data_IF_794972355681
#
_entry.id   IF_794972355681
#
_cell.length_a   1.000
_cell.length_b   1.000
_cell.length_c   1.000
_cell.angle_alpha   90.00
_cell.angle_beta   90.00
_cell.angle_gamma   90.00
#
_symmetry.space_group_name_H-M   'P 1'
#
loop_
_entity.id
_entity.type
_entity.pdbx_description
1 polymer ?
#
# COMPACT_ATOMS: atom_id res chain seq x y z
N UNK A 1 -8.64 -14.38 8.71
CA UNK A 1 -9.43 -13.56 7.65
C UNK A 1 -9.43 -12.72 9.97
N UNK A 2 -10.45 -11.51 9.04
CA UNK A 2 -10.68 -10.95 10.14
C UNK A 2 -11.87 -9.61 9.78
N UNK A 3 -12.17 -8.72 10.49
CA UNK A 3 -13.59 -8.25 10.36
C UNK A 3 -14.83 -8.41 9.69
N UNK A 4 -15.13 -9.44 10.57
CA UNK A 4 -16.71 -9.76 10.11
C UNK A 4 -18.16 -8.65 10.57
N UNK A 5 -18.71 -8.85 9.52
CA UNK A 5 -19.93 -8.04 10.02
C UNK A 5 -20.50 -8.63 11.27
N UNK A 6 -20.79 -6.96 11.98
CA UNK A 6 -21.41 -7.48 13.35
C UNK A 6 -20.37 -7.88 14.40
N UNK A 7 -19.23 -8.21 14.09
CA UNK A 7 -17.74 -8.08 15.17
C UNK A 7 -16.62 -7.68 14.37
N UNK A 8 -16.39 -6.70 14.04
CA UNK A 8 -15.14 -5.92 12.89
C UNK A 8 -13.68 -6.44 13.63
N UNK A 9 -13.90 -6.98 15.23
CA UNK A 9 -12.67 -6.45 15.75
C UNK A 9 -12.31 -7.92 16.02
N UNK A 10 -13.22 -9.01 15.46
CA UNK A 10 -12.62 -10.36 15.65
C UNK A 10 -11.74 -10.86 14.36
N UNK A 11 -10.38 -11.60 14.91
CA UNK A 11 -9.70 -12.12 13.80
C UNK A 11 -10.05 -13.84 14.17
N UNK A 12 -9.52 -14.32 13.28
CA UNK A 12 -9.76 -15.78 13.08
C UNK A 12 -8.82 -16.12 12.24
N UNK A 13 -7.88 -17.44 12.87
CA UNK A 13 -7.14 -18.45 12.27
C UNK A 13 -7.66 -19.81 11.66
N UNK A 14 -7.98 -20.22 11.01
CA UNK A 14 -7.86 -21.84 10.62
C UNK A 14 -7.09 -22.70 11.70
N UNK A 15 -7.32 -24.23 11.53
CA UNK A 15 -7.00 -25.22 11.72
C UNK A 15 -5.37 -25.43 11.25
N UNK A 16 -4.63 -26.00 12.30
CA UNK A 16 -3.25 -25.92 11.63
C UNK A 16 -3.19 -27.40 10.22
N UNK A 17 -2.50 -27.35 9.53
CA UNK A 17 -2.95 -28.07 8.05
C UNK A 17 -3.77 -28.63 7.64
N UNK A 18 -5.15 -27.45 7.73
CA UNK A 18 -6.25 -27.85 7.66
C UNK A 18 -6.96 -26.18 7.33
N UNK A 19 -7.37 -25.52 5.89
CA UNK A 19 -7.20 -24.26 5.41
C UNK A 19 -9.13 -24.45 5.77
N UNK A 20 -9.87 -25.43 6.19
CA UNK A 20 -11.20 -25.11 5.85
C UNK A 20 -11.84 -25.70 6.98
N UNK A 21 -11.24 -26.02 8.24
CA UNK A 21 -11.39 -25.85 9.59
C UNK A 21 -11.29 -24.44 10.17
N UNK A 22 -12.85 -23.72 10.42
CA UNK A 22 -12.47 -22.72 11.00
C UNK A 22 -13.13 -22.32 12.54
N UNK A 23 -13.41 -24.00 12.83
CA UNK A 23 -14.28 -24.31 14.36
C UNK A 23 -13.87 -23.70 15.62
N UNK A 24 -13.50 -23.19 16.88
CA UNK A 24 -12.93 -22.34 17.66
C UNK A 24 -12.88 -23.23 18.46
N UNK A 25 -14.69 -23.95 18.43
CA UNK A 25 -15.02 -24.24 19.63
C UNK A 25 -15.04 -26.13 19.37
N UNK A 26 -14.34 -26.16 18.25
CA UNK A 26 -14.15 -28.04 18.20
C UNK A 26 -13.16 -28.44 19.05
N UNK A 27 -13.05 -29.45 19.50
CA UNK A 27 -12.34 -30.17 20.19
C UNK A 27 -10.88 -29.47 20.70
N UNK A 28 -10.38 -28.99 21.61
CA UNK A 28 -9.44 -28.80 22.52
C UNK A 28 -8.23 -29.60 22.44
N UNK A 29 -7.35 -29.06 21.29
CA UNK A 29 -6.06 -29.44 20.81
C UNK A 29 -5.43 -28.05 20.47
N UNK A 30 -4.24 -28.47 20.22
CA UNK A 30 -2.98 -27.18 19.91
C UNK A 30 -3.13 -26.64 18.72
N UNK A 31 -3.86 -27.74 17.56
CA UNK A 31 -3.80 -27.35 16.41
C UNK A 31 -5.19 -26.84 15.89
N UNK A 32 -6.09 -27.06 16.51
CA UNK A 32 -7.30 -26.20 16.40
C UNK A 32 -7.74 -24.82 15.83
N UNK A 33 -8.84 -24.28 15.31
CA UNK A 33 -9.13 -22.91 14.55
C UNK A 33 -8.62 -21.60 16.28
N UNK A 34 -8.29 -20.49 16.00
CA UNK A 34 -8.22 -19.65 16.97
C UNK A 34 -9.15 -18.73 16.43
N UNK A 35 -10.01 -17.99 17.72
CA UNK A 35 -10.99 -16.90 17.29
C UNK A 35 -10.13 -15.98 18.50
N UNK A 36 -9.95 -14.70 18.00
CA UNK A 36 -9.72 -13.90 19.55
C UNK A 36 -10.41 -13.36 19.86
N UNK A 37 -11.74 -13.97 19.95
CA UNK A 37 -12.70 -13.63 21.69
C UNK A 37 -12.81 -14.59 22.08
N UNK A 38 -12.38 -16.07 21.36
CA UNK A 38 -12.71 -17.40 22.44
C UNK A 38 -11.12 -18.03 23.18
N UNK A 39 -10.18 -17.45 22.88
CA UNK A 39 -8.92 -17.59 23.76
C UNK A 39 -9.25 -16.89 25.02
N UNK A 40 -8.62 -17.34 26.03
CA UNK A 40 -8.67 -17.10 27.16
C UNK A 40 -7.33 -16.51 26.81
N UNK A 41 -6.77 -16.45 25.93
CA UNK A 41 -4.91 -16.23 25.74
C UNK A 41 -4.63 -15.03 25.46
N UNK A 42 -5.60 -14.62 23.96
CA UNK A 42 -5.44 -13.03 23.23
C UNK A 42 -7.10 -12.78 23.18
N UNK A 43 -6.96 -11.59 23.74
CA UNK A 43 -7.60 -10.46 23.31
C UNK A 43 -7.69 -10.07 21.85
N UNK A 44 -8.84 -9.43 21.36
CA UNK A 44 -9.51 -8.70 20.25
C UNK A 44 -8.85 -6.88 19.88
N UNK A 45 -7.89 -6.96 18.96
CA UNK A 45 -8.13 -5.39 18.90
C UNK A 45 -9.42 -4.49 19.07
N UNK A 46 -8.68 -3.56 19.57
CA UNK A 46 -9.84 -1.99 19.97
C UNK A 46 -10.48 -1.50 18.69
N UNK A 47 -10.56 -1.73 18.08
CA UNK A 47 -10.81 -0.96 16.94
C UNK A 47 -11.19 -1.98 15.56
N UNK A 48 -12.06 -2.11 15.10
CA UNK A 48 -12.43 -2.35 13.21
C UNK A 48 -11.06 -2.83 12.62
N UNK A 49 -10.49 -4.08 12.09
CA UNK A 49 -9.46 -4.49 11.28
C UNK A 49 -9.94 -3.71 10.25
N UNK A 50 -9.31 -3.10 9.27
CA UNK A 50 -9.36 -2.80 8.20
C UNK A 50 -8.04 -3.61 7.48
N UNK A 51 -7.12 -3.91 7.62
CA UNK A 51 -6.02 -4.63 7.28
C UNK A 51 -5.58 -5.66 7.57
N UNK A 52 -4.79 -6.50 7.06
CA UNK A 52 -3.80 -7.79 7.77
C UNK A 52 -2.47 -7.67 7.40
N UNK A 53 -1.61 -7.23 7.64
CA UNK A 53 -0.14 -6.88 7.09
C UNK A 53 0.74 -8.17 7.67
N UNK A 54 1.32 -9.24 6.94
CA UNK A 54 2.36 -9.92 7.36
C UNK A 54 3.09 -9.49 7.63
N UNK A 55 4.13 -9.76 8.69
CA UNK A 55 5.19 -9.00 9.34
C UNK A 55 6.34 -9.87 9.47
N UNK A 56 7.34 -10.40 8.81
CA UNK A 56 8.71 -10.58 9.24
C UNK A 56 8.20 -12.76 8.88
N UNK A 57 8.46 -13.52 9.42
CA UNK A 57 8.22 -14.67 9.37
C UNK A 57 7.01 -15.21 9.81
N UNK A 58 6.65 -15.13 10.85
CA UNK A 58 5.45 -15.72 11.66
C UNK A 58 4.64 -14.78 12.71
N UNK A 59 5.05 -13.37 12.08
CA UNK A 59 4.30 -11.69 12.69
C UNK A 59 2.54 -11.89 11.66
N UNK A 60 1.82 -11.53 12.75
CA UNK A 60 0.80 -10.78 11.55
C UNK A 60 0.07 -9.17 12.55
N UNK A 61 0.19 -8.25 11.41
CA UNK A 61 -0.20 -6.48 12.30
C UNK A 61 -1.52 -6.93 11.62
N UNK A 62 -2.23 -6.05 13.02
CA UNK A 62 -3.74 -6.16 12.60
C UNK A 62 -3.47 -4.54 12.46
N UNK A 63 -3.98 -4.16 11.22
CA UNK A 63 -4.43 -2.56 10.82
C UNK A 63 -5.98 -2.21 11.39
N UNK A 64 -5.88 -1.54 12.40
CA UNK A 64 -7.58 -0.69 12.42
C UNK A 64 -6.95 0.54 11.72
N UNK A 65 -8.26 1.90 11.75
CA UNK A 65 -8.22 2.81 10.98
C UNK A 65 -7.45 3.95 11.75
N UNK A 66 -7.31 3.76 12.93
CA UNK A 66 -6.31 5.02 13.80
C UNK A 66 -5.72 3.78 14.90
N UNK A 67 -5.42 2.44 14.89
CA UNK A 67 -4.72 1.67 15.69
C UNK A 67 -4.17 0.46 14.64
N UNK A 68 -2.87 0.11 15.53
CA UNK A 68 -2.05 -1.24 14.89
C UNK A 68 -1.74 -1.93 15.97
N UNK A 69 -2.65 -3.18 16.04
CA UNK A 69 -1.76 -4.33 17.03
C UNK A 69 -0.94 -5.37 15.91
N UNK A 70 0.10 -5.68 17.05
CA UNK A 70 0.90 -6.79 16.06
C UNK A 70 0.67 -8.02 17.06
N UNK A 71 0.36 -9.42 16.01
CA UNK A 71 0.89 -11.27 16.75
C UNK A 71 2.22 -11.01 16.46
N UNK A 72 2.96 -11.17 17.54
CA UNK A 72 4.11 -11.54 17.20
C UNK A 72 4.43 -12.77 16.83
N UNK A 73 3.59 -13.93 16.72
CA UNK A 73 3.90 -15.07 16.34
C UNK A 73 2.91 -15.85 16.15
N UNK A 74 2.57 -16.96 15.38
CA UNK A 74 1.12 -18.13 15.49
C UNK A 74 0.83 -18.49 17.58
N UNK A 75 -0.58 -18.34 16.96
CA UNK A 75 -0.99 -18.84 18.57
C UNK A 75 -0.67 -19.99 19.35
N UNK A 76 -0.34 -20.78 18.48
CA UNK A 76 -0.02 -22.37 18.95
C UNK A 76 1.56 -22.57 19.80
N UNK A 77 2.52 -20.88 18.94
CA UNK A 77 3.55 -21.04 19.84
C UNK A 77 3.49 -20.27 21.32
N UNK A 78 4.31 -21.26 22.68
CA UNK A 78 3.91 -20.56 23.74
C UNK A 78 4.30 -19.14 24.20
N UNK A 79 4.82 -18.20 23.59
CA UNK A 79 5.34 -17.07 23.85
C UNK A 79 4.66 -16.29 22.70
N UNK A 80 3.63 -16.36 21.95
CA UNK A 80 3.12 -15.62 21.16
C UNK A 80 2.18 -14.50 21.81
N UNK A 81 1.98 -13.30 21.07
CA UNK A 81 1.26 -12.39 22.32
C UNK A 81 0.60 -11.31 21.30
N UNK A 82 -0.36 -10.52 21.93
CA UNK A 82 -0.53 -9.12 21.21
C UNK A 82 -0.04 -8.33 21.75
N UNK A 83 0.96 -7.61 20.81
CA UNK A 83 1.39 -6.05 21.44
C UNK A 83 0.85 -4.78 20.47
N UNK A 84 0.19 -3.88 21.25
CA UNK A 84 -0.12 -2.13 20.80
C UNK A 84 0.77 -1.96 20.02
N UNK A 85 1.03 -1.79 18.99
CA UNK A 85 2.49 -0.84 18.10
C UNK A 85 1.95 0.52 18.12
N UNK A 86 0.41 1.06 18.03
CA UNK A 86 0.26 2.29 17.67
C UNK A 86 -1.43 2.33 18.17
N UNK A 87 -1.59 3.52 19.19
CA UNK A 87 -2.90 3.89 19.74
C UNK A 87 -3.72 5.39 18.32
N UNK A 88 -2.88 5.32 17.44
CA UNK A 88 -3.27 6.97 16.80
C UNK A 88 -2.23 6.94 15.73
N UNK A 89 -1.82 5.27 15.01
CA UNK A 89 -2.16 5.63 13.24
C UNK A 89 -2.38 4.55 13.25
N UNK A 90 -3.22 4.82 12.21
CA UNK A 90 -3.40 3.41 11.42
C UNK A 90 -3.69 3.08 10.50
N UNK A 91 -4.26 2.29 9.19
CA UNK A 91 -4.07 2.45 8.00
C UNK A 91 -5.83 2.60 7.26
N UNK A 92 -5.42 3.12 5.94
CA UNK A 92 -6.33 3.65 5.19
C UNK A 92 -7.55 2.81 5.01
N UNK A 93 -6.66 1.62 4.01
CA UNK A 93 -7.32 0.86 3.18
C UNK A 93 -6.76 -0.73 2.96
N UNK A 94 -7.31 -1.59 2.86
CA UNK A 94 -7.02 -3.22 3.12
C UNK A 94 -5.82 -3.56 2.02
N UNK A 95 -5.87 -2.59 1.10
CA UNK A 95 -4.42 -2.73 -0.04
C UNK A 95 -3.24 -1.24 0.47
N UNK A 96 -3.72 -0.37 1.42
CA UNK A 96 -3.07 0.31 1.65
C UNK A 96 -1.22 0.50 2.53
N UNK A 97 -0.64 -0.89 1.95
CA UNK A 97 0.59 -0.92 2.48
C UNK A 97 1.44 -1.71 1.31
N UNK A 98 2.25 -2.19 1.81
CA UNK A 98 3.43 -2.98 0.64
C UNK A 98 4.77 -3.24 1.69
N UNK A 99 5.41 -4.19 1.02
CA UNK A 99 6.59 -4.71 1.87
C UNK A 99 7.65 -4.43 0.86
N UNK A 100 8.81 -4.16 1.49
CA UNK A 100 10.01 -4.00 0.37
C UNK A 100 11.15 -5.05 0.86
N UNK A 101 11.97 -5.03 -0.49
CA UNK A 101 13.19 -6.18 -0.37
C UNK A 101 13.71 -6.62 1.17
N UNK A 102 13.83 -5.34 1.96
CA UNK A 102 14.71 -5.16 3.21
C UNK A 102 13.75 -5.31 4.26
N UNK A 103 12.86 -6.25 3.99
CA UNK A 103 11.11 -6.77 5.09
C UNK A 103 10.96 -4.66 5.38
N UNK A 104 11.06 -4.19 5.04
CA UNK A 104 10.36 -2.76 5.72
C UNK A 104 8.82 -2.34 4.95
N UNK A 105 8.33 -2.32 5.74
CA UNK A 105 6.32 -2.55 5.81
C UNK A 105 6.16 -0.39 5.51
N UNK A 106 5.95 -0.13 4.35
CA UNK A 106 4.81 0.89 3.99
C UNK A 106 3.67 1.10 3.92
N UNK A 107 3.18 1.64 4.71
CA UNK A 107 1.73 1.57 4.87
C UNK A 107 1.02 3.58 4.81
N UNK A 108 0.39 3.76 4.14
CA UNK A 108 -0.84 4.80 3.85
C UNK A 108 -1.62 4.87 5.16
N UNK A 109 -1.40 5.80 6.25
CA UNK A 109 -2.33 6.59 6.95
C UNK A 109 -3.09 7.52 6.47
N UNK A 110 -4.13 8.20 6.88
CA UNK A 110 -5.09 9.38 6.93
C UNK A 110 -4.28 10.64 6.81
N UNK A 111 -3.27 10.62 7.98
CA UNK A 111 -2.22 11.97 7.54
C UNK A 111 -0.85 11.80 7.00
N UNK A 112 -0.32 10.46 6.38
CA UNK A 112 0.60 10.41 5.83
C UNK A 112 0.88 9.16 4.93
N UNK A 113 2.26 8.59 4.78
CA UNK A 113 3.16 7.56 4.51
C UNK A 113 3.73 7.66 5.38
N UNK A 114 3.95 6.05 5.65
CA UNK A 114 4.60 5.31 7.52
C UNK A 114 5.31 4.37 6.73
N UNK A 115 6.91 4.58 7.04
CA UNK A 115 7.49 3.58 7.32
C UNK A 115 7.72 2.52 8.60
N UNK A 116 7.20 1.19 8.63
CA UNK A 116 7.53 0.36 9.65
C UNK A 116 8.71 -0.57 9.29
N UNK A 117 9.55 0.16 10.05
CA UNK A 117 11.14 -1.16 10.03
C UNK A 117 11.31 -2.32 10.68
N UNK A 118 11.78 -3.28 10.42
CA UNK A 118 12.01 -4.74 11.52
C UNK A 118 12.09 -4.25 12.68
N UNK A 119 11.17 -4.54 14.40
CA UNK A 119 11.91 -4.13 15.12
C UNK A 119 11.38 -3.22 15.25
N UNK A 120 10.69 -2.23 14.83
CA UNK A 120 10.10 -0.98 14.98
C UNK A 120 8.75 -1.73 16.22
N UNK A 121 9.24 -1.11 17.44
CA UNK A 121 7.96 -1.61 18.76
C UNK A 121 6.72 -0.26 18.90
N UNK A 122 7.00 0.79 18.18
CA UNK A 122 6.43 1.99 18.07
C UNK A 122 6.10 3.13 17.01
N UNK A 123 5.07 2.72 16.23
CA UNK A 123 4.54 3.92 15.69
C UNK A 123 3.99 5.09 16.15
N UNK A 124 4.70 6.56 15.82
CA UNK A 124 4.03 7.43 16.05
C UNK A 124 3.78 8.62 15.13
N UNK A 125 2.79 9.17 15.17
CA UNK A 125 2.52 9.93 14.13
C UNK A 125 3.70 11.05 13.67
N UNK A 126 4.36 11.50 14.62
CA UNK A 126 6.26 11.81 14.36
C UNK A 126 6.66 11.37 13.26
N UNK A 127 6.77 9.84 13.39
CA UNK A 127 7.46 8.95 12.45
C UNK A 127 6.90 8.76 11.06
N UNK A 128 5.98 9.86 10.51
CA UNK A 128 5.72 9.84 9.34
C UNK A 128 6.77 10.16 8.49
N UNK A 129 6.94 9.35 6.88
CA UNK A 129 8.34 10.06 5.86
C UNK A 129 7.56 11.24 5.66
N UNK A 130 6.16 12.08 5.46
CA UNK A 130 5.52 12.74 4.57
C UNK A 130 5.60 13.95 5.31
N UNK A 131 6.05 14.05 6.96
CA UNK A 131 5.98 15.05 7.98
C UNK A 131 6.89 16.03 7.13
N UNK A 132 6.53 17.28 6.98
CA UNK A 132 6.64 18.78 6.81
C UNK A 132 7.01 18.82 5.18
N UNK A 133 6.21 17.82 4.28
CA UNK A 133 6.98 17.81 2.92
C UNK A 133 5.25 17.61 2.13
N UNK A 134 4.33 16.87 2.59
CA UNK A 134 3.28 16.64 2.12
C UNK A 134 1.67 16.88 3.52
N UNK A 135 1.86 17.48 4.10
CA UNK A 135 0.98 17.74 5.18
C UNK A 135 0.50 18.44 4.64
N UNK A 136 -0.08 19.43 3.86
CA UNK A 136 -1.30 20.17 3.26
C UNK A 136 -2.24 18.96 2.61
N UNK A 137 -1.24 18.38 1.65
CA UNK A 137 -1.65 17.38 0.73
C UNK A 137 -2.73 16.24 0.80
N UNK A 138 -2.11 15.93 2.44
CA UNK A 138 -2.60 15.08 2.88
C UNK A 138 -3.84 15.04 4.04
N UNK A 139 -3.89 16.37 4.17
CA UNK A 139 -4.93 17.27 4.76
C UNK A 139 -6.16 17.62 3.80
N UNK A 140 -5.97 17.80 3.09
CA UNK A 140 -7.48 18.14 1.71
C UNK A 140 -7.84 17.24 1.27
N UNK A 141 -7.58 16.08 1.36
CA UNK A 141 -8.23 14.39 0.78
C UNK A 141 -9.08 14.10 1.69
N UNK A 142 -10.35 13.75 0.98
CA UNK A 142 -10.98 12.86 1.95
C UNK A 142 -10.63 11.42 1.41
N UNK A 143 -10.60 10.98 2.40
CA UNK A 143 -10.14 9.23 2.61
C UNK A 143 -11.36 8.32 2.11
N UNK A 144 -12.32 8.42 2.73
CA UNK A 144 -13.38 7.97 2.77
C UNK A 144 -14.27 7.64 1.31
N UNK A 145 -13.35 8.73 0.14
CA UNK A 145 -14.03 8.92 -0.91
C UNK A 145 -12.49 8.44 -1.88
N UNK A 146 -11.44 7.62 -1.43
CA UNK A 146 -10.55 7.05 -2.16
C UNK A 146 -10.21 5.62 -2.09
N UNK A 147 -10.01 5.06 -3.19
CA UNK A 147 -9.41 3.82 -2.84
C UNK A 147 -7.65 3.90 -2.93
N UNK A 148 -7.42 3.62 -1.65
CA UNK A 148 -6.08 3.38 -1.37
C UNK A 148 -5.18 2.19 -1.72
N UNK A 149 -4.20 2.60 -2.26
CA UNK A 149 -3.25 0.76 -2.86
C UNK A 149 -2.10 1.50 -2.91
N UNK A 150 -1.22 0.69 -2.09
CA UNK A 150 0.40 0.67 -2.03
C UNK A 150 0.89 -0.41 -3.09
N UNK A 151 2.23 -0.20 -3.66
CA UNK A 151 3.18 -0.81 -4.27
C UNK A 151 4.33 -1.03 -4.96
N UNK A 152 5.60 -1.68 -4.34
CA UNK A 152 6.68 -1.30 -3.93
C UNK A 152 7.32 -1.95 -5.52
N UNK A 153 7.71 -1.21 -6.18
CA UNK A 153 8.75 -1.78 -7.33
C UNK A 153 10.25 -1.79 -6.88
N UNK A 154 10.57 -3.17 -6.52
CA UNK A 154 12.20 -3.40 -5.97
C UNK A 154 13.14 -2.80 -6.65
N UNK A 155 12.87 -2.78 -8.52
CA UNK A 155 14.15 -2.78 -9.27
C UNK A 155 14.41 -1.29 -9.10
N UNK A 156 13.42 -0.19 -9.45
CA UNK A 156 13.62 1.00 -9.16
C UNK A 156 13.33 1.46 -7.54
N UNK A 157 13.04 0.47 -6.13
CA UNK A 157 12.76 1.35 -5.27
C UNK A 157 11.94 1.80 -4.70
N UNK A 158 11.14 1.99 -5.46
CA UNK A 158 10.14 3.44 -5.59
C UNK A 158 8.83 2.63 -5.11
N UNK A 159 8.19 3.91 -3.89
CA UNK A 159 6.62 3.26 -3.68
C UNK A 159 5.77 3.93 -4.17
N UNK A 160 4.61 3.05 -4.96
CA UNK A 160 3.87 3.64 -5.83
C UNK A 160 2.53 4.06 -4.55
N UNK A 161 2.35 5.07 -4.21
CA UNK A 161 1.00 5.29 -3.02
C UNK A 161 -0.45 5.93 -4.50
N UNK A 162 -1.00 4.57 -5.13
CA UNK A 162 -2.52 5.31 -5.88
C UNK A 162 -3.48 5.62 -4.96
N UNK A 163 -4.00 6.50 -5.26
CA UNK A 163 -4.76 7.58 -4.24
C UNK A 163 -5.80 8.02 -5.44
N UNK A 164 -6.79 6.64 -5.63
CA UNK A 164 -7.79 6.65 -6.65
C UNK A 164 -8.93 7.26 -6.18
N UNK A 165 -9.67 8.39 -7.06
CA UNK A 165 -10.97 8.72 -6.47
C UNK A 165 -12.68 7.93 -6.80
N UNK A 166 -13.07 7.50 -6.14
CA UNK A 166 -14.43 7.07 -6.61
C UNK A 166 -15.05 7.60 -7.47
N UNK A 167 -15.49 8.82 -6.87
CA UNK A 167 -16.41 9.65 -7.47
C UNK A 167 -15.97 10.48 -8.71
N UNK A 168 -14.40 10.67 -8.75
CA UNK A 168 -14.15 11.07 -10.25
C UNK A 168 -12.68 10.50 -10.70
N UNK A 169 -12.33 9.48 -11.22
CA UNK A 169 -11.43 8.77 -11.14
C UNK A 169 -10.14 9.10 -12.17
N UNK A 170 -10.76 9.66 -13.36
CA UNK A 170 -10.10 10.41 -13.89
C UNK A 170 -9.21 11.90 -13.55
N UNK A 171 -9.68 12.18 -12.76
CA UNK A 171 -8.89 13.64 -11.80
C UNK A 171 -8.26 12.85 -10.92
N UNK A 172 -7.76 11.49 -10.65
CA UNK A 172 -7.10 11.30 -9.51
C UNK A 172 -5.74 11.73 -9.76
N UNK A 173 -4.85 11.83 -8.27
CA UNK A 173 -3.67 12.30 -8.12
C UNK A 173 -3.43 11.00 -6.88
N UNK A 174 -2.05 10.43 -8.13
CA UNK A 174 -0.94 9.34 -7.16
C UNK A 174 0.20 9.85 -6.61
N UNK A 175 0.51 9.48 -6.12
CA UNK A 175 2.06 9.51 -5.37
C UNK A 175 3.08 8.86 -5.64
N UNK A 176 4.23 8.77 -5.97
CA UNK A 176 5.60 7.95 -6.12
C UNK A 176 6.71 8.41 -4.97
N UNK A 177 7.03 7.92 -4.12
CA UNK A 177 8.27 7.89 -3.25
C UNK A 177 9.20 7.23 -3.70
N UNK A 178 10.44 8.18 -3.91
CA UNK A 178 11.77 7.23 -4.58
C UNK A 178 12.32 6.77 -2.98
N UNK A 179 12.90 6.17 -2.84
CA UNK A 179 13.77 5.82 -1.42
C UNK A 179 14.98 6.52 -2.18
N UNK A 180 15.53 5.81 -3.12
CA UNK A 180 17.13 6.45 -3.44
C UNK A 180 17.35 7.83 -3.25
N UNK A 181 16.08 9.07 -3.53
CA UNK A 181 16.08 10.46 -3.61
C UNK A 181 15.46 10.74 -2.01
N UNK A 182 14.89 9.88 -1.31
CA UNK A 182 13.91 9.93 -0.45
C UNK A 182 12.65 11.56 -0.79
N UNK A 183 12.42 11.56 -1.95
CA UNK A 183 11.57 12.19 -2.61
C UNK A 183 9.90 11.86 -3.07
N UNK A 184 9.07 12.65 -3.28
CA UNK A 184 7.60 12.47 -3.47
C UNK A 184 7.38 13.20 -5.00
N UNK A 185 6.62 12.48 -5.65
CA UNK A 185 6.08 12.90 -6.96
C UNK A 185 4.88 12.67 -7.49
N UNK A 186 4.34 13.58 -7.78
CA UNK A 186 2.74 13.57 -7.92
C UNK A 186 2.62 12.97 -9.48
N UNK A 187 1.95 12.02 -9.51
CA UNK A 187 1.86 11.15 -11.07
C UNK A 187 0.14 10.98 -11.47
N UNK A 188 0.01 11.35 -12.64
CA UNK A 188 -1.75 10.80 -12.88
C UNK A 188 -1.13 9.88 -14.31
N UNK A 189 -2.50 8.95 -14.63
CA UNK A 189 -2.58 8.16 -15.71
C UNK A 189 -3.17 9.02 -16.46
N UNK A 190 -2.43 8.88 -18.23
CA UNK A 190 -2.76 10.08 -18.81
C UNK A 190 -3.86 9.33 -19.67
N UNK A 191 -4.48 8.12 -20.14
CA UNK A 191 -4.96 7.29 -21.10
C UNK A 191 -6.15 6.75 -20.12
N UNK A 192 -7.44 7.52 -21.05
CA UNK A 192 -8.88 7.41 -20.42
C UNK A 192 -9.35 5.74 -19.87
N UNK A 193 -8.41 4.68 -21.11
CA UNK A 193 -9.11 3.59 -20.64
C UNK A 193 -8.50 3.13 -19.17
N UNK A 194 -6.97 3.24 -18.51
CA UNK A 194 -6.86 3.15 -17.79
C UNK A 194 -6.88 4.60 -16.64
N UNK A 195 -7.91 4.53 -16.01
CA UNK A 195 -8.29 5.70 -15.25
C UNK A 195 -8.17 4.57 -13.58
N UNK A 196 -7.65 5.24 -12.37
CA UNK A 196 -7.84 4.96 -10.93
C UNK A 196 -7.38 3.60 -11.01
N UNK A 197 -6.14 3.29 -10.93
CA UNK A 197 -5.92 1.81 -10.93
C UNK A 197 -6.41 1.65 -9.32
N UNK A 198 -6.86 0.16 -9.43
CA UNK A 198 -7.74 -0.45 -7.93
C UNK A 198 -6.74 -1.47 -7.01
N UNK A 199 -5.79 -2.05 -8.19
CA UNK A 199 -5.39 -3.21 -7.27
C UNK A 199 -3.80 -2.75 -7.75
N UNK A 200 -2.78 -3.38 -7.28
CA UNK A 200 -0.88 -3.68 -7.39
C UNK A 200 -0.81 -4.78 -7.17
N UNK A 201 0.63 -5.55 -7.85
CA UNK A 201 0.71 -7.04 -7.57
C UNK A 201 2.18 -6.85 -8.33
N UNK A 202 2.91 -8.05 -7.36
CA UNK A 202 4.42 -8.41 -8.46
C UNK A 202 4.06 -9.47 -8.73
N UNK A 203 4.52 -9.44 -10.32
CA UNK A 203 4.74 -10.14 -10.90
C UNK A 203 6.08 -11.13 -11.09
N UNK A 204 6.06 -11.98 -10.83
CA UNK A 204 7.73 -12.68 -10.48
C UNK A 204 7.79 -13.68 -11.81
N UNK A 205 9.21 -13.18 -12.25
CA UNK A 205 9.64 -13.53 -13.17
C UNK A 205 9.95 -15.06 -12.98
N UNK A 206 10.27 -16.24 -13.57
CA UNK A 206 10.72 -17.29 -13.35
C UNK A 206 12.46 -17.19 -13.26
N UNK A 207 13.22 -15.94 -13.16
CA UNK A 207 14.46 -15.93 -13.95
C UNK A 207 15.01 -14.49 -12.49
N UNK A 208 16.44 -14.37 -12.58
CA UNK A 208 16.97 -13.36 -11.32
C UNK A 208 17.00 -12.36 -11.51
N UNK A 209 14.88 -11.93 -11.99
CA UNK A 209 15.21 -10.54 -12.73
C UNK A 209 14.32 -10.04 -11.25
N UNK A 210 14.26 -8.76 -10.60
CA UNK A 210 13.13 -8.36 -9.60
C UNK A 210 11.65 -8.49 -10.54
N UNK A 211 10.61 -8.93 -9.75
CA UNK A 211 9.22 -8.90 -9.59
C UNK A 211 8.94 -7.41 -10.86
N UNK A 212 7.66 -7.38 -11.91
CA UNK A 212 7.48 -6.37 -12.35
C UNK A 212 5.94 -5.85 -11.43
N UNK A 213 6.01 -4.66 -10.77
CA UNK A 213 4.74 -3.90 -10.27
C UNK A 213 3.54 -4.32 -11.33
N UNK A 214 2.75 -4.61 -11.29
CA UNK A 214 1.90 -4.44 -12.21
C UNK A 214 0.60 -3.88 -11.50
N UNK A 215 -0.22 -3.04 -11.95
CA UNK A 215 -1.38 -2.48 -11.81
C UNK A 215 -2.30 -2.42 -12.09
N UNK A 216 -3.91 -2.88 -11.50
CA UNK A 216 -5.07 -3.45 -12.57
C UNK A 216 -5.90 -2.00 -12.05
N UNK A 217 -6.84 -1.69 -13.44
CA UNK A 217 -7.80 -0.68 -13.02
C UNK A 217 -9.28 -1.18 -13.27
N UNK A 218 -10.32 -0.66 -12.83
CA UNK A 218 -11.47 -0.48 -12.54
C UNK A 218 -12.10 -1.22 -13.85
N UNK A 219 -11.57 -0.48 -14.68
CA UNK A 219 -11.81 -0.84 -16.44
C UNK A 219 -11.63 -2.51 -17.18
N UNK A 220 -10.48 -3.10 -16.26
CA UNK A 220 -10.35 -4.31 -16.49
C UNK A 220 -9.50 -4.51 -17.27
N UNK A 221 -8.32 -3.42 -17.37
CA UNK A 221 -6.87 -2.76 -17.73
C UNK A 221 -5.83 -2.91 -16.74
N UNK A 222 -4.53 -4.08 -17.39
CA UNK A 222 -3.56 -4.14 -16.43
C UNK A 222 -2.41 -3.46 -17.56
N UNK A 223 -1.72 -2.86 -16.19
CA UNK A 223 -1.01 -1.36 -16.29
C UNK A 223 0.43 -2.17 -15.63
N UNK A 224 1.40 -1.77 -16.24
CA UNK A 224 3.24 -1.87 -15.87
C UNK A 224 3.70 -0.78 -16.37
N UNK A 225 5.19 -0.05 -15.17
CA UNK A 225 6.27 0.38 -16.00
C UNK A 225 7.01 -0.28 -16.77
N UNK A 226 7.45 0.05 -17.98
CA UNK A 226 8.59 -0.50 -19.19
C UNK A 226 9.58 0.05 -18.14
N UNK A 227 10.74 -1.07 -18.43
CA UNK A 227 11.83 -0.83 -17.63
C UNK A 227 13.10 -0.54 -18.90
N UNK A 228 12.86 -0.60 -20.16
CA UNK A 228 13.88 -0.29 -21.17
C UNK A 228 13.29 0.41 -21.79
N UNK A 229 11.91 1.45 -21.31
CA UNK A 229 11.45 2.59 -22.16
C UNK A 229 12.02 4.16 -21.07
N UNK A 230 13.10 4.69 -21.81
CA UNK A 230 13.46 5.50 -21.36
C UNK A 230 12.68 6.82 -20.92
N UNK A 231 11.53 7.24 -22.23
CA UNK A 231 10.72 7.98 -22.29
C UNK A 231 9.44 7.32 -22.81
N UNK A 232 8.12 7.98 -22.60
CA UNK A 232 6.57 7.10 -22.82
C UNK A 232 5.45 7.88 -23.21
N UNK A 233 5.10 7.47 -23.58
CA UNK A 233 3.43 8.30 -23.88
C UNK A 233 2.41 7.42 -23.78
N UNK A 234 1.33 7.32 -22.73
CA UNK A 234 0.64 6.31 -21.76
C UNK A 234 -0.01 5.81 -22.74
N UNK A 235 -0.69 4.30 -23.02
CA UNK A 235 -1.14 3.86 -24.32
C UNK A 235 -0.78 3.93 -25.41
N UNK A 236 0.53 3.90 -25.67
CA UNK A 236 1.43 3.25 -26.67
C UNK A 236 1.63 2.17 -26.53
N UNK A 237 1.78 0.96 -27.36
CA UNK A 237 2.89 -0.11 -27.70
C UNK A 237 4.35 0.23 -27.93
N UNK A 238 5.43 0.34 -26.67
CA UNK A 238 6.55 0.91 -27.41
C UNK A 238 7.07 0.11 -28.39
N UNK A 239 7.29 0.27 -29.58
CA UNK A 239 8.17 0.24 -30.91
C UNK A 239 9.34 -0.74 -30.67
N UNK A 240 9.32 -1.72 -31.00
CA UNK A 240 10.21 -3.48 -30.51
C UNK A 240 10.20 -4.06 -29.31
N UNK A 241 9.07 -4.17 -28.45
CA UNK A 241 8.21 -4.98 -27.75
C UNK A 241 7.97 -6.10 -28.20
N UNK A 242 8.45 -7.21 -27.83
CA UNK A 242 7.91 -8.05 -27.85
C UNK A 242 6.91 -8.26 -26.70
N UNK A 243 5.00 -8.37 -27.16
CA UNK A 243 4.65 -8.21 -25.45
C UNK A 243 4.82 -10.06 -24.96
N UNK A 244 4.60 -10.06 -23.45
CA UNK A 244 4.42 -11.01 -23.41
C UNK A 244 3.94 -12.33 -23.80
N UNK A 245 4.80 -12.66 -24.89
CA UNK A 245 3.93 -13.88 -25.81
C UNK A 245 3.21 -14.86 -24.86
N UNK A 246 3.82 -15.20 -23.66
CA UNK A 246 3.07 -16.62 -23.67
C UNK A 246 2.49 -15.88 -22.33
N UNK A 247 1.88 -14.90 -22.19
CA UNK A 247 0.39 -14.98 -21.86
C UNK A 247 -0.83 -14.92 -22.46
N UNK A 248 -1.03 -16.61 -22.91
CA UNK A 248 -2.13 -17.39 -23.85
C UNK A 248 -3.05 -17.28 -22.11
N UNK A 249 -3.59 -16.61 -21.73
CA UNK A 249 -4.97 -16.66 -20.60
C UNK A 249 -6.06 -17.18 -21.68
N UNK A 250 -6.90 -18.03 -21.81
CA UNK A 250 -7.73 -18.00 -22.33
C UNK A 250 -8.88 -17.52 -22.62
N UNK A 251 -9.50 -17.40 -23.60
CA UNK A 251 -10.84 -16.18 -22.90
C UNK A 251 -11.65 -16.30 -22.02
N UNK A 252 -11.39 -17.42 -21.84
CA UNK A 252 -12.48 -17.82 -20.57
C UNK A 252 -12.28 -17.34 -19.27
N UNK A 253 -10.70 -17.59 -18.86
CA UNK A 253 -10.01 -16.95 -17.93
C UNK A 253 -10.04 -15.62 -18.07
N UNK A 254 -10.04 -15.00 -19.19
CA UNK A 254 -9.84 -13.45 -19.29
C UNK A 254 -11.10 -13.10 -19.06
N UNK A 255 -12.16 -13.32 -19.69
CA UNK A 255 -13.37 -13.25 -19.07
C UNK A 255 -13.67 -13.30 -17.80
N UNK A 256 -13.70 -14.57 -17.21
CA UNK A 256 -13.63 -14.58 -15.69
C UNK A 256 -13.20 -13.68 -15.20
N UNK A 257 -12.17 -13.05 -15.19
CA UNK A 257 -10.58 -12.82 -14.60
C UNK A 257 -11.12 -10.97 -14.93
N UNK A 258 -11.84 -10.86 -16.08
CA UNK A 258 -12.46 -9.39 -16.39
C UNK A 258 -11.14 -8.55 -17.04
N UNK A 259 -9.51 -9.41 -17.26
CA UNK A 259 -8.59 -8.54 -18.04
C UNK A 259 -8.74 -8.41 -19.60
N UNK A 260 -9.02 -7.26 -20.13
CA UNK A 260 -9.45 -6.77 -21.52
C UNK A 260 -7.98 -6.31 -22.19
N UNK A 261 -6.95 -5.75 -21.41
CA UNK A 261 -5.58 -5.63 -22.42
C UNK A 261 -4.70 -5.67 -21.26
N UNK A 262 -3.61 -5.57 -21.96
CA UNK A 262 -2.27 -4.96 -20.87
C UNK A 262 -2.07 -3.79 -21.73
N UNK A 263 -1.28 -2.82 -21.02
CA UNK A 263 -0.61 -1.53 -21.58
C UNK A 263 0.30 -1.68 -20.72
N UNK A 264 1.86 -1.01 -21.39
CA UNK A 264 2.96 -0.29 -20.65
C UNK A 264 3.01 0.90 -20.29
N UNK A 265 3.44 1.77 -19.51
CA UNK A 265 3.88 2.89 -19.17
C UNK A 265 5.30 3.46 -19.54
N UNK A 266 5.89 5.21 -19.74
CA UNK A 266 7.07 4.97 -19.82
C UNK A 266 7.62 5.27 -17.94
N UNK A 267 8.93 5.22 -18.01
CA UNK A 267 8.90 5.63 -16.63
C UNK A 267 8.74 6.96 -16.12
N UNK A 268 8.32 7.19 -15.13
CA UNK A 268 8.11 8.89 -14.69
C UNK A 268 9.51 9.54 -14.39
N UNK A 269 10.14 9.87 -15.38
CA UNK A 269 11.28 11.30 -14.85
C UNK A 269 10.59 11.97 -15.58
N UNK A 270 10.62 12.85 -13.91
CA UNK A 270 10.45 14.31 -14.15
C UNK A 270 12.10 14.80 -13.29
N UNK A 271 12.40 16.36 -13.56
CA UNK A 271 13.58 16.75 -13.62
C UNK A 271 14.05 17.00 -12.42
N UNK A 272 12.35 17.87 -11.10
CA UNK A 272 12.76 18.51 -9.86
C UNK A 272 11.87 17.85 -8.84
N UNK A 273 12.26 17.00 -8.21
CA UNK A 273 11.62 16.62 -6.91
C UNK A 273 10.80 17.41 -6.69
N UNK A 274 10.05 17.08 -5.37
CA UNK A 274 9.49 18.39 -4.69
C UNK A 274 10.01 18.28 -3.21
N UNK A 275 11.61 19.36 -4.01
CA UNK A 275 12.47 20.03 -2.66
C UNK A 275 11.26 20.72 -1.87
N UNK A 276 11.52 21.30 -0.20
CA UNK A 276 11.01 22.42 0.06
C UNK A 276 11.78 23.78 -0.47
N UNK A 277 11.88 24.34 -1.52
CA UNK A 277 12.41 25.55 -1.73
C UNK A 277 12.06 26.05 -0.62
N UNK A 278 13.24 26.21 0.29
CA UNK A 278 13.44 27.73 0.99
C UNK A 278 13.21 28.41 -0.26
N UNK A 279 12.14 28.94 0.14
CA UNK A 279 11.96 30.58 -0.89
C UNK A 279 13.28 31.46 -0.58
N UNK A 280 14.21 31.67 -1.02
CA UNK A 280 14.87 32.88 -0.97
C UNK A 280 14.25 33.96 -0.45
N UNK A 281 14.43 34.02 1.19
CA UNK A 281 13.89 35.38 1.71
C UNK A 281 14.42 36.80 0.62
N UNK A 282 13.40 37.16 0.23
CA UNK A 282 13.35 38.53 -0.38
C UNK A 282 14.29 39.45 0.65
N UNK A 283 15.05 40.25 0.39
CA UNK A 283 15.60 41.14 1.43
C UNK A 283 14.35 42.31 1.25
N UNK A 284 13.92 42.18 2.75
CA UNK A 284 12.82 43.55 2.85
C UNK A 284 13.39 44.84 2.56
N UNK A 285 12.47 45.89 1.78
CA UNK A 285 12.61 46.87 1.55
C UNK A 285 13.27 47.57 2.45
N UNK A 286 13.99 48.58 2.51
CA UNK A 286 14.56 49.66 3.75
C UNK A 286 13.40 50.35 3.43
N UNK A 287 12.67 50.71 5.57
CA UNK A 287 11.56 51.47 6.15
C UNK A 287 12.48 52.46 5.28
N UNK A 288 11.73 53.44 4.91
CA UNK A 288 12.01 55.10 4.31
C UNK A 288 11.20 55.64 5.62
N UNK A 289 12.46 56.81 5.97
CA UNK A 289 11.84 57.33 6.85
C UNK A 289 11.35 57.94 6.77
N UNK A 290 9.82 57.90 7.94
CA UNK A 290 8.68 58.64 7.54
C UNK A 290 9.34 60.29 7.37
N UNK A 291 8.92 61.27 6.98
CA UNK A 291 9.46 62.57 6.92
C UNK A 291 8.52 63.46 7.33
N UNK A 292 8.57 63.87 8.45
CA UNK A 292 7.42 64.78 9.49
C UNK A 292 6.82 64.30 10.56
#
# INVERSE_FOLDING_TARGET
MGGISGAANIWFLSALNNPDAWDPLAASNTHQAVAGTNSTRFGTPGEPIVALVPVGESGLLFAGRHTMTYLTADPVVTDARLIELSRSVGIVSERAWCASDAQTIYMMAQDGLYRVQPNDFQVTKSGRITSGRLDTFFQQQKFDALNCVLGYDAEAQNVYCIMSRTDLPGSSVHLLYSQATDAFWPWQTGWPAFQAPTCCGDFPFGDARAPILAFGSSSGYIGWFDRDLTSGVDGQAAVGYKGVTDFDVSNDEAAAQKVTSSITFGRCNSSLPYSPQKLPRLPLPPRQPHAR
#
